data_IF_082643605660
#
_entry.id   IF_082643605660
#
_cell.length_a   1.000
_cell.length_b   1.000
_cell.length_c   1.000
_cell.angle_alpha   90.00
_cell.angle_beta   90.00
_cell.angle_gamma   90.00
#
_symmetry.space_group_name_H-M   'P 1'
#
loop_
_entity.id
_entity.type
_entity.pdbx_description
1 polymer ?
#
# COMPACT_ATOMS: atom_id res chain seq x y z
N UNK A 1 9.77 13.67 5.75
CA UNK A 1 9.26 12.83 6.65
C UNK A 1 8.57 13.40 7.73
N UNK A 2 6.98 13.32 7.43
CA UNK A 2 6.09 13.73 8.29
C UNK A 2 6.91 14.02 9.98
N UNK A 3 6.66 14.21 10.97
CA UNK A 3 7.27 13.74 12.49
C UNK A 3 6.15 12.86 12.56
N UNK A 4 5.16 13.23 12.45
CA UNK A 4 3.92 12.02 12.69
C UNK A 4 4.51 10.56 12.16
N UNK A 5 4.71 10.27 10.67
CA UNK A 5 5.14 9.36 9.85
C UNK A 5 6.58 8.62 10.84
N UNK A 6 7.35 9.76 11.50
CA UNK A 6 8.63 9.21 12.50
C UNK A 6 7.85 8.25 13.54
N UNK A 7 7.31 9.13 14.24
CA UNK A 7 6.29 8.43 15.81
C UNK A 7 5.89 7.13 15.25
N UNK A 8 4.66 6.97 14.55
CA UNK A 8 4.49 5.41 13.86
C UNK A 8 4.90 4.17 13.57
N UNK A 9 6.61 4.95 12.94
CA UNK A 9 7.48 3.88 13.15
C UNK A 9 8.44 3.44 14.05
N UNK A 10 8.49 4.64 15.25
CA UNK A 10 9.18 4.82 16.32
C UNK A 10 7.84 3.45 17.38
N UNK A 11 6.72 4.02 17.27
CA UNK A 11 5.75 2.91 18.08
C UNK A 11 5.77 1.40 17.65
N UNK A 12 6.76 1.25 16.68
CA UNK A 12 7.02 -0.07 16.20
C UNK A 12 8.59 -0.89 16.99
N UNK A 13 8.78 -0.27 16.83
CA UNK A 13 10.57 -0.05 17.47
C UNK A 13 10.42 -0.10 19.35
N UNK A 14 9.52 0.75 19.39
CA UNK A 14 9.40 1.02 21.28
C UNK A 14 8.17 0.87 21.40
N UNK A 15 7.49 -0.24 21.51
CA UNK A 15 5.90 -0.21 21.85
C UNK A 15 6.11 -0.15 23.44
N UNK A 16 4.80 0.13 23.92
CA UNK A 16 4.53 0.56 24.95
C UNK A 16 3.55 -0.74 25.70
N UNK A 17 3.30 -1.44 24.60
CA UNK A 17 2.52 -2.94 24.60
C UNK A 17 2.79 -3.99 23.67
N UNK A 18 3.42 -5.10 23.72
CA UNK A 18 4.06 -5.69 22.49
C UNK A 18 2.61 -6.23 22.09
N UNK A 19 2.58 -5.76 20.39
CA UNK A 19 1.45 -6.02 19.43
C UNK A 19 0.45 -4.69 19.37
N UNK A 20 0.78 -3.92 20.47
CA UNK A 20 -0.41 -2.66 19.67
C UNK A 20 0.21 -1.84 19.10
N UNK A 21 -0.12 -1.58 17.67
CA UNK A 21 0.73 -0.61 17.15
C UNK A 21 -0.11 0.78 16.72
N UNK A 22 0.16 2.03 17.00
CA UNK A 22 -0.69 3.09 16.93
C UNK A 22 -1.39 3.60 15.73
N UNK A 23 -0.90 3.04 14.53
CA UNK A 23 -1.27 3.14 12.67
C UNK A 23 -2.35 2.09 12.89
N UNK A 24 -3.38 2.49 12.61
CA UNK A 24 -4.27 2.17 12.28
C UNK A 24 -5.48 2.39 10.71
N UNK A 25 -4.53 3.35 9.85
CA UNK A 25 -5.20 3.74 8.80
C UNK A 25 -4.04 3.42 7.75
N UNK A 26 -4.45 3.38 5.91
CA UNK A 26 -3.81 2.69 5.12
C UNK A 26 -2.63 4.21 5.18
N UNK A 27 -2.58 5.36 5.02
CA UNK A 27 -2.14 6.09 5.25
C UNK A 27 -0.84 5.98 5.82
N UNK A 28 -1.07 6.16 7.49
CA UNK A 28 -0.30 5.77 8.73
C UNK A 28 0.65 4.26 8.41
N UNK A 29 0.21 3.32 7.82
CA UNK A 29 0.65 2.06 7.33
C UNK A 29 1.61 2.28 6.43
N UNK A 30 1.35 3.02 5.67
CA UNK A 30 2.13 3.56 3.88
C UNK A 30 2.96 4.24 4.48
N UNK A 31 3.06 5.37 5.27
CA UNK A 31 4.07 6.12 6.34
C UNK A 31 5.18 4.91 6.66
N UNK A 32 4.90 4.34 7.90
CA UNK A 32 5.70 3.42 8.71
C UNK A 32 6.29 2.59 7.15
N UNK A 33 5.23 2.03 5.73
CA UNK A 33 6.61 0.93 4.79
C UNK A 33 7.25 2.02 4.18
N UNK A 34 6.95 3.13 3.97
CA UNK A 34 8.00 4.05 3.04
C UNK A 34 9.29 4.45 4.47
N UNK A 35 9.74 4.59 5.40
CA UNK A 35 9.93 4.42 6.70
C UNK A 35 11.18 2.94 6.30
N UNK A 36 10.55 2.03 6.64
CA UNK A 36 10.73 0.53 6.81
C UNK A 36 11.96 0.38 5.44
N UNK A 37 11.17 0.65 4.18
CA UNK A 37 11.85 0.79 2.58
C UNK A 37 12.92 1.04 2.73
N UNK A 38 13.07 2.46 2.91
CA UNK A 38 14.18 3.57 3.20
C UNK A 38 15.38 3.45 3.57
N UNK A 39 15.05 2.79 4.92
CA UNK A 39 16.03 2.05 5.76
C UNK A 39 16.32 1.18 5.93
N UNK A 40 16.20 -0.07 4.79
CA UNK A 40 16.15 -1.46 5.51
C UNK A 40 15.66 -2.21 5.87
N UNK A 41 14.45 -1.63 6.64
CA UNK A 41 14.12 -2.66 7.67
C UNK A 41 13.19 -3.59 7.28
N UNK A 42 13.24 -5.13 6.61
CA UNK A 42 13.02 -5.81 5.91
C UNK A 42 11.75 -6.52 7.10
N UNK A 43 12.01 -6.82 8.22
CA UNK A 43 11.16 -7.25 9.15
C UNK A 43 9.88 -5.82 9.16
N UNK A 44 9.81 -4.94 9.22
CA UNK A 44 8.83 -3.76 9.53
C UNK A 44 8.32 -3.55 8.23
N UNK A 45 8.99 -3.87 7.19
CA UNK A 45 8.79 -3.53 5.47
C UNK A 45 7.42 -4.86 5.62
N UNK A 46 7.25 -6.37 5.87
CA UNK A 46 6.72 -7.67 6.20
C UNK A 46 5.32 -6.68 7.03
N UNK A 47 5.66 -6.24 7.72
CA UNK A 47 5.19 -6.17 8.96
C UNK A 47 3.72 -5.00 8.33
N UNK A 48 4.50 -4.21 8.10
CA UNK A 48 3.05 -2.84 7.39
C UNK A 48 2.66 -3.69 6.25
N UNK A 49 3.28 -4.61 5.42
CA UNK A 49 2.12 -5.21 4.06
C UNK A 49 1.12 -6.16 4.87
N UNK A 50 1.96 -7.10 6.16
CA UNK A 50 0.65 -7.37 6.27
C UNK A 50 -0.93 -6.80 6.96
N UNK A 51 -0.40 -5.84 7.45
CA UNK A 51 -1.47 -4.78 8.21
C UNK A 51 -2.07 -4.00 7.12
N UNK A 52 -1.51 -3.90 6.24
CA UNK A 52 -1.79 -3.29 4.91
C UNK A 52 -2.47 -4.24 3.59
N UNK A 53 -2.45 -4.98 3.63
CA UNK A 53 -3.73 -5.71 2.67
C UNK A 53 -4.76 -6.19 2.89
N UNK A 54 -5.38 -6.02 4.68
CA UNK A 54 -6.79 -6.28 4.59
C UNK A 54 -7.38 -4.79 4.54
N UNK A 55 -7.18 -4.02 4.43
CA UNK A 55 -7.19 -2.10 4.20
C UNK A 55 -7.32 -1.51 3.43
N UNK A 56 -6.31 -1.96 2.39
CA UNK A 56 -6.05 -1.09 1.58
C UNK A 56 -7.17 -1.41 0.27
N UNK A 57 -7.23 -0.44 -0.32
CA UNK A 57 -8.33 -1.22 -1.85
C UNK A 57 -7.61 -0.89 -2.88
N UNK A 58 -7.97 -1.92 -3.83
CA UNK A 58 -7.65 -2.19 -4.91
C UNK A 58 -6.29 -1.82 -5.86
N UNK A 59 -6.99 -0.44 -5.84
CA UNK A 59 -6.13 0.56 -6.10
C UNK A 59 -4.67 1.04 -5.28
N UNK A 60 -4.77 1.30 -3.89
CA UNK A 60 -4.39 1.56 -3.14
C UNK A 60 -3.22 0.37 -3.62
N UNK A 61 -3.37 -1.07 -3.21
CA UNK A 61 -2.47 -2.28 -3.80
C UNK A 61 -1.86 -2.07 -5.22
N UNK A 62 -2.37 -1.90 -6.13
CA UNK A 62 -1.73 -1.61 -7.53
C UNK A 62 -0.67 -0.48 -7.15
N UNK A 63 -0.68 0.88 -6.81
CA UNK A 63 0.09 1.84 -6.58
C UNK A 63 1.30 1.35 -5.44
N UNK A 64 0.81 0.91 -4.76
CA UNK A 64 1.70 0.86 -3.30
C UNK A 64 2.57 -0.55 -3.65
N UNK A 65 2.10 -1.77 -4.31
CA UNK A 65 2.91 -2.75 -4.74
C UNK A 65 3.93 -2.51 -6.11
N UNK A 66 3.63 -1.99 -6.72
CA UNK A 66 4.50 -1.30 -8.03
C UNK A 66 5.81 0.01 -7.50
N UNK A 67 5.24 0.72 -6.13
CA UNK A 67 6.32 1.97 -5.39
C UNK A 67 7.55 0.69 -5.02
N UNK A 68 6.76 -0.08 -4.16
CA UNK A 68 7.51 -0.79 -2.72
C UNK A 68 7.75 -2.11 -3.19
N UNK A 69 7.62 -2.52 -4.37
CA UNK A 69 7.82 -3.88 -5.20
C UNK A 69 7.48 -5.14 -4.77
N UNK A 70 5.67 -4.83 -4.67
CA UNK A 70 5.28 -5.92 -3.51
C UNK A 70 4.07 -6.72 -4.78
N UNK A 71 4.82 -7.85 -5.89
CA UNK A 71 4.17 -8.82 -6.44
C UNK A 71 3.15 -9.18 -6.22
N UNK A 72 3.06 -9.52 -4.86
CA UNK A 72 2.39 -10.70 -4.53
C UNK A 72 0.39 -9.82 -4.54
N UNK A 73 0.57 -8.47 -4.54
CA UNK A 73 -0.90 -7.87 -4.74
C UNK A 73 -0.91 -7.24 -6.37
N UNK A 74 -0.10 -7.25 -6.87
CA UNK A 74 -0.74 -6.58 -8.05
C UNK A 74 -1.74 -7.69 -9.33
N UNK A 75 -1.08 -9.05 -9.17
CA UNK A 75 -2.09 -9.87 -9.73
C UNK A 75 -3.57 -9.63 -9.58
N UNK A 76 -3.89 -9.70 -8.01
CA UNK A 76 -5.20 -10.13 -7.51
C UNK A 76 -5.68 -8.50 -7.30
N UNK A 77 -4.93 -7.50 -7.51
CA UNK A 77 -5.57 -5.95 -7.68
C UNK A 77 -6.00 -5.63 -8.82
N UNK A 78 -5.07 -5.93 -9.83
CA UNK A 78 -5.26 -5.86 -11.21
C UNK A 78 -7.00 -6.72 -11.46
N UNK A 79 -7.00 -7.79 -11.21
CA UNK A 79 -8.01 -8.46 -11.56
C UNK A 79 -9.40 -8.29 -11.33
N UNK A 80 -9.19 -7.57 -9.80
CA UNK A 80 -10.74 -6.85 -9.04
C UNK A 80 -11.11 -5.63 -9.74
N UNK A 81 -10.13 -5.08 -10.29
CA UNK A 81 -10.15 -3.43 -10.64
C UNK A 81 -10.92 -3.63 -12.21
N UNK A 82 -10.32 -4.68 -12.82
CA UNK A 82 -11.06 -5.37 -14.22
C UNK A 82 -12.45 -5.67 -14.01
N UNK A 83 -12.51 -6.52 -12.89
CA UNK A 83 -13.78 -7.35 -12.94
C UNK A 83 -14.59 -6.47 -11.81
N UNK A 84 -14.37 -5.34 -11.38
CA UNK A 84 -15.44 -3.73 -10.57
C UNK A 84 -16.18 -3.60 -12.08
N UNK A 85 -18.02 -3.81 -12.07
CA UNK A 85 -18.61 -3.15 -12.93
C UNK A 85 -18.39 -1.17 -13.09
N UNK A 86 -17.95 -0.78 -12.21
CA UNK A 86 -17.43 0.72 -12.40
C UNK A 86 -15.92 0.83 -12.56
N UNK A 87 -16.22 1.28 -14.38
CA UNK A 87 -14.43 1.86 -14.40
C UNK A 87 -13.55 2.65 -13.40
N UNK A 88 -12.56 2.71 -13.68
CA UNK A 88 -11.53 3.77 -13.00
C UNK A 88 -12.22 5.19 -12.96
N UNK A 89 -12.34 5.81 -11.88
CA UNK A 89 -12.41 6.79 -11.69
C UNK A 89 -11.48 8.57 -12.04
N UNK A 90 -11.39 9.26 -12.28
CA UNK A 90 -10.33 10.35 -12.53
C UNK A 90 -9.59 10.09 -11.30
N UNK A 91 -9.99 10.04 -10.16
CA UNK A 91 -8.56 10.26 -9.00
C UNK A 91 -8.01 8.84 -8.87
N UNK A 92 -8.69 8.04 -9.20
CA UNK A 92 -8.00 6.52 -9.20
C UNK A 92 -6.61 6.60 -10.19
N UNK A 93 -7.04 6.88 -11.45
CA UNK A 93 -6.40 6.95 -12.88
C UNK A 93 -4.84 8.42 -12.69
N UNK A 94 -5.11 9.33 -11.77
CA UNK A 94 -4.17 10.46 -11.26
C UNK A 94 -3.14 9.69 -9.98
N UNK A 95 -3.44 8.97 -9.42
CA UNK A 95 -2.61 8.04 -8.52
C UNK A 95 -2.00 6.89 -9.23
N UNK A 96 -2.08 6.67 -10.28
CA UNK A 96 -1.83 5.31 -11.18
C UNK A 96 -0.87 5.37 -11.97
N UNK A 97 0.10 4.84 -12.45
CA UNK A 97 0.74 5.41 -13.83
C UNK A 97 0.30 4.65 -15.00
N UNK A 98 0.44 5.47 -16.05
CA UNK A 98 -0.07 5.09 -17.39
C UNK A 98 -0.19 3.86 -17.60
N UNK A 99 1.13 3.41 -17.85
CA UNK A 99 1.25 1.49 -17.77
C UNK A 99 -0.22 0.94 -17.21
N UNK A 100 -0.19 0.79 -15.82
CA UNK A 100 -0.78 0.11 -15.03
C UNK A 100 -2.42 0.31 -15.37
N UNK A 101 -2.85 1.49 -16.20
CA UNK A 101 -4.21 1.98 -16.63
C UNK A 101 -4.54 1.50 -17.55
N UNK A 102 -3.21 1.45 -19.16
CA UNK A 102 -2.94 0.77 -19.68
C UNK A 102 -3.57 -0.96 -19.80
N UNK A 103 -2.89 -1.73 -18.93
CA UNK A 103 -2.54 -2.94 -18.81
C UNK A 103 -4.56 -3.14 -18.10
N UNK A 104 -4.96 -2.66 -17.39
CA UNK A 104 -6.39 -3.00 -17.09
C UNK A 104 -7.53 -2.66 -17.97
N UNK A 105 -7.18 -1.42 -18.79
CA UNK A 105 -8.07 -1.24 -19.89
C UNK A 105 -7.71 -2.31 -21.03
N UNK A 106 -6.57 -2.72 -21.30
CA UNK A 106 -6.27 -4.09 -22.64
C UNK A 106 -7.06 -5.05 -22.02
N UNK A 107 -6.72 -5.59 -20.56
CA UNK A 107 -8.23 -6.40 -19.68
C UNK A 107 -9.45 -6.63 -19.73
N UNK A 108 -10.18 -5.42 -19.73
CA UNK A 108 -11.57 -5.14 -19.78
C UNK A 108 -12.32 -4.91 -21.38
N UNK A 109 -11.10 -5.22 -21.81
CA UNK A 109 -11.87 -5.08 -23.77
C UNK A 109 -12.58 -6.87 -23.88
#
# INVERSE_FOLDING_TARGET
VEVAHFDHFLSILYPSEYGMYTAATVDEWTAILHIAVRWGFGSIRTLSIKHLAPIATDVDKIVLGRQYGIDEWLGDAYLAVCMRHKSLSKEEGRRMKVDDIIEINAIRQ
#
